data_IF_717716720821
#
_entry.id   IF_717716720821
#
_cell.length_a   1.000
_cell.length_b   1.000
_cell.length_c   1.000
_cell.angle_alpha   90.00
_cell.angle_beta   90.00
_cell.angle_gamma   90.00
#
_symmetry.space_group_name_H-M   'P 1'
#
loop_
_entity.id
_entity.type
_entity.pdbx_description
1 polymer ?
#
# COMPACT_ATOMS: atom_id res chain seq x y z
N UNK A 1 4.03 -18.61 16.71
CA UNK A 1 3.48 -18.73 15.82
C UNK A 1 3.44 -17.67 14.82
N UNK A 2 4.23 -18.38 13.02
CA UNK A 2 4.13 -17.02 11.94
C UNK A 2 2.72 -16.93 11.34
N UNK A 3 2.19 -16.08 11.15
CA UNK A 3 1.46 -16.40 9.74
C UNK A 3 2.03 -15.02 8.44
N UNK A 4 1.34 -15.75 7.62
CA UNK A 4 2.00 -15.06 6.15
C UNK A 4 0.56 -14.38 5.43
N UNK A 5 0.74 -13.24 5.09
CA UNK A 5 -0.34 -12.57 4.52
C UNK A 5 -0.18 -12.20 2.72
N UNK A 6 -0.87 -12.49 1.37
CA UNK A 6 -0.90 -11.92 0.41
C UNK A 6 -1.52 -10.85 0.00
N UNK A 7 -1.15 -9.25 -0.26
CA UNK A 7 -1.70 -8.45 -0.77
C UNK A 7 -1.86 -8.14 -2.21
N UNK A 8 -2.65 -7.76 -3.02
CA UNK A 8 -2.60 -7.46 -4.33
C UNK A 8 -3.61 -6.33 -4.89
N UNK A 9 -3.33 -5.44 -5.34
CA UNK A 9 -4.00 -4.29 -5.98
C UNK A 9 -4.17 -4.03 -6.97
N UNK A 10 -4.59 -3.00 -7.63
CA UNK A 10 -4.56 -2.53 -9.16
C UNK A 10 -5.56 -1.11 -9.47
N UNK A 11 -4.87 -0.05 -9.60
CA UNK A 11 -5.68 1.10 -10.08
C UNK A 11 -4.96 1.40 -11.28
N UNK A 12 -5.59 2.14 -12.34
CA UNK A 12 -5.57 3.21 -13.50
C UNK A 12 -4.68 4.13 -13.30
N UNK A 13 -3.98 4.33 -14.36
CA UNK A 13 -3.11 5.86 -14.13
C UNK A 13 -4.03 6.52 -15.18
N UNK A 14 -4.34 7.69 -14.36
CA UNK A 14 -5.24 8.59 -15.01
C UNK A 14 -4.76 10.28 -15.04
N UNK A 15 -4.92 11.11 -16.05
CA UNK A 15 -4.20 12.37 -16.26
C UNK A 15 -4.91 13.22 -15.12
N UNK A 16 -4.25 14.34 -14.51
CA UNK A 16 -4.24 15.49 -13.74
C UNK A 16 -5.08 14.68 -12.33
N UNK A 17 -4.43 13.68 -12.11
CA UNK A 17 -4.50 13.48 -10.50
C UNK A 17 -2.24 13.42 -10.00
N UNK A 18 -2.51 13.44 -8.82
CA UNK A 18 -1.02 13.18 -8.44
C UNK A 18 -0.54 11.70 -8.00
N UNK A 19 0.22 11.37 -8.36
CA UNK A 19 1.06 9.96 -8.04
C UNK A 19 0.86 9.64 -6.44
N UNK A 20 0.74 8.79 -5.56
CA UNK A 20 1.50 8.18 -4.65
C UNK A 20 1.93 6.80 -4.79
N UNK A 21 2.30 6.75 -3.82
CA UNK A 21 3.21 5.08 -3.47
C UNK A 21 3.71 4.84 -2.14
N UNK A 22 3.06 4.30 -1.49
CA UNK A 22 3.90 4.25 -0.15
C UNK A 22 3.57 5.43 1.16
N UNK A 23 2.72 6.32 0.42
CA UNK A 23 2.46 7.32 0.73
C UNK A 23 4.10 8.77 0.27
N UNK A 24 4.16 8.69 -0.37
CA UNK A 24 5.72 9.38 -1.38
C UNK A 24 5.05 10.20 -2.33
N UNK A 25 4.85 10.99 -2.50
CA UNK A 25 4.35 11.58 -3.77
C UNK A 25 5.59 11.37 -5.18
N UNK A 26 5.32 10.88 -6.14
CA UNK A 26 6.29 10.46 -7.03
C UNK A 26 5.84 11.80 -8.17
N UNK A 27 6.95 12.05 -8.74
CA UNK A 27 6.34 12.96 -10.15
C UNK A 27 6.11 12.37 -10.70
N UNK A 28 4.65 12.93 -11.69
CA UNK A 28 4.29 12.01 -13.22
C UNK A 28 3.10 12.82 -13.35
N UNK A 29 2.88 12.67 -14.72
CA UNK A 29 1.66 13.73 -15.32
C UNK A 29 0.13 12.53 -15.07
N UNK A 30 0.73 11.73 -14.40
CA UNK A 30 -0.13 10.68 -14.36
C UNK A 30 -0.88 10.31 -12.59
N UNK A 31 -1.80 10.20 -12.05
CA UNK A 31 -1.96 9.35 -10.95
C UNK A 31 -2.87 8.25 -10.58
N UNK A 32 -2.90 7.67 -9.91
CA UNK A 32 -3.65 6.63 -9.34
C UNK A 32 -5.34 7.14 -9.32
N UNK A 33 -5.86 6.42 -10.06
CA UNK A 33 -7.68 6.82 -9.99
C UNK A 33 -7.98 5.90 -9.11
N UNK A 34 -8.92 6.17 -8.20
CA UNK A 34 -9.73 6.22 -6.72
C UNK A 34 -10.48 6.31 -5.68
N UNK A 35 -10.38 6.19 -5.10
CA UNK A 35 -10.93 7.14 -3.65
C UNK A 35 -9.56 7.69 -2.93
N UNK A 36 -9.32 8.73 -2.70
CA UNK A 36 -8.56 9.76 -1.64
C UNK A 36 -7.47 9.60 -2.71
N UNK A 37 -6.01 9.32 -2.17
CA UNK A 37 -4.74 8.80 -2.78
C UNK A 37 -4.76 7.70 -3.54
N UNK A 38 -5.42 7.09 -3.60
CA UNK A 38 -5.49 5.52 -3.95
C UNK A 38 -4.07 4.63 -4.15
N UNK A 39 -3.36 5.17 -3.11
CA UNK A 39 -2.13 4.95 -2.74
C UNK A 39 -2.31 3.10 -2.72
N UNK A 40 -1.82 2.10 -4.22
CA UNK A 40 -1.62 1.05 -4.50
C UNK A 40 -0.68 0.14 -3.51
N UNK A 41 0.01 0.54 -3.09
CA UNK A 41 0.87 0.17 -2.02
C UNK A 41 0.33 -0.17 -0.81
N UNK A 42 -0.16 0.82 -0.17
CA UNK A 42 -0.35 0.81 1.10
C UNK A 42 -1.61 -0.01 1.33
N UNK A 43 -2.61 -0.15 0.51
CA UNK A 43 -3.95 -0.87 0.19
C UNK A 43 -3.28 -2.84 -0.48
N UNK A 44 -2.45 -2.83 -0.60
CA UNK A 44 -2.06 -4.24 -0.82
C UNK A 44 -1.55 -4.74 0.48
N UNK A 45 -0.64 -3.58 1.17
CA UNK A 45 -0.16 -3.76 2.53
C UNK A 45 -1.23 -4.09 3.93
N UNK A 46 -1.83 -3.08 3.56
CA UNK A 46 -3.14 -3.45 4.29
C UNK A 46 -3.97 -5.02 4.29
N UNK A 47 -4.10 -5.13 2.54
CA UNK A 47 -4.90 -6.01 2.57
C UNK A 47 -4.06 -7.88 3.13
N UNK A 48 -2.79 -7.86 2.95
CA UNK A 48 -1.80 -8.82 3.33
C UNK A 48 -1.61 -8.88 5.06
N UNK A 49 -1.97 -7.73 6.03
CA UNK A 49 -2.00 -7.46 7.00
C UNK A 49 -3.43 -8.56 7.47
N UNK A 50 -4.43 -7.93 6.93
CA UNK A 50 -5.59 -8.24 7.21
C UNK A 50 -5.99 -9.89 6.71
N UNK A 51 -5.26 -10.24 5.86
CA UNK A 51 -4.94 -11.86 5.35
C UNK A 51 -4.71 -12.85 6.71
N UNK A 52 -3.25 -12.23 6.62
CA UNK A 52 -2.59 -13.15 7.73
C UNK A 52 -3.85 -13.14 8.98
N UNK A 53 -4.19 -11.99 9.31
CA UNK A 53 -5.38 -12.08 10.67
C UNK A 53 -6.45 -12.97 10.17
N UNK A 54 -6.34 -13.63 8.87
CA UNK A 54 -8.12 -13.79 8.34
C UNK A 54 -8.93 -13.38 8.78
N UNK A 55 -9.05 -11.77 8.68
CA UNK A 55 -10.09 -11.15 8.93
C UNK A 55 -10.29 -10.24 7.06
N UNK A 56 -9.88 -11.12 6.08
CA UNK A 56 -10.61 -10.25 4.93
C UNK A 56 -9.46 -9.00 4.40
N UNK A 57 -10.19 -8.14 3.96
CA UNK A 57 -9.54 -6.91 3.17
C UNK A 57 -10.30 -5.40 3.12
N UNK A 58 -9.32 -4.56 2.75
CA UNK A 58 -9.67 -3.01 3.48
C UNK A 58 -11.19 -2.75 2.89
N UNK A 59 -11.77 -3.37 1.92
CA UNK A 59 -13.17 -3.00 1.80
C UNK A 59 -14.49 -3.99 2.95
N UNK A 60 -13.92 -4.59 3.50
CA UNK A 60 -14.45 -5.52 4.35
C UNK A 60 -15.07 -4.67 5.44
N UNK A 61 -13.44 -3.89 6.09
CA UNK A 61 -13.74 -2.74 7.03
C UNK A 61 -13.73 -1.65 6.93
N UNK A 62 -13.56 -1.21 5.88
CA UNK A 62 -13.43 0.46 5.82
C UNK A 62 -14.75 0.93 3.71
N UNK A 63 -15.70 0.52 4.10
CA UNK A 63 -16.82 0.35 2.75
C UNK A 63 -16.75 1.61 2.68
N UNK A 64 -16.42 1.69 1.35
CA UNK A 64 -16.22 2.55 0.07
C UNK A 64 -17.94 3.98 0.24
N UNK A 65 -18.52 2.89 0.53
CA UNK A 65 -20.40 3.56 0.70
C UNK A 65 -20.08 4.26 2.11
N UNK A 66 -19.63 4.00 2.68
CA UNK A 66 -19.30 4.53 4.10
C UNK A 66 -18.67 6.53 4.27
N UNK A 67 -19.73 7.00 4.31
CA UNK A 67 -19.29 8.47 4.52
C UNK A 67 -18.19 9.01 4.95
N UNK A 68 -18.00 8.56 6.49
CA UNK A 68 -16.97 7.93 7.75
C UNK A 68 -15.45 8.20 7.16
N UNK A 69 -15.28 7.38 5.62
CA UNK A 69 -14.19 7.09 5.58
C UNK A 69 -14.41 8.15 3.94
N UNK A 70 -15.07 8.72 3.58
CA UNK A 70 -14.50 9.59 2.50
C UNK A 70 -13.72 10.66 2.65
N UNK A 71 -12.79 11.07 1.31
CA UNK A 71 -11.35 11.62 1.58
C UNK A 71 -10.42 11.13 2.19
N UNK A 72 -10.60 9.84 3.64
CA UNK A 72 -9.62 9.72 4.02
C UNK A 72 -7.98 8.79 3.43
N UNK A 73 -6.89 9.83 3.83
CA UNK A 73 -5.97 9.14 3.01
C UNK A 73 -5.39 6.98 3.33
N UNK A 74 -4.82 7.28 2.72
CA UNK A 74 -4.43 5.24 2.80
C UNK A 74 -3.91 5.06 4.33
N UNK A 75 -3.05 6.40 4.58
CA UNK A 75 -2.27 6.32 5.79
C UNK A 75 -3.60 5.85 6.91
N UNK A 76 -4.24 6.44 6.92
CA UNK A 76 -5.33 6.34 8.02
C UNK A 76 -5.85 4.72 8.43
N UNK A 77 -5.75 4.39 6.96
CA UNK A 77 -6.37 2.71 7.28
C UNK A 77 -5.51 1.80 7.68
N UNK A 78 -3.74 2.22 6.80
CA UNK A 78 -2.55 1.45 7.35
C UNK A 78 -2.85 1.50 8.83
N UNK A 79 -3.09 3.02 9.60
CA UNK A 79 -2.55 2.97 11.04
C UNK A 79 -3.96 1.98 11.57
N UNK A 80 -4.85 1.78 11.30
CA UNK A 80 -6.36 1.18 12.03
C UNK A 80 -5.82 -0.30 11.85
N UNK A 81 -5.56 -0.83 10.80
CA UNK A 81 -5.74 -2.20 10.43
C UNK A 81 -3.91 -2.44 10.94
N UNK A 82 -2.79 -1.76 11.53
CA UNK A 82 -1.92 -2.05 12.34
C UNK A 82 -2.06 -2.10 13.86
N UNK A 83 -2.93 -0.88 13.92
CA UNK A 83 -3.67 -0.99 15.45
C UNK A 83 -4.81 -2.74 15.46
N UNK A 84 -5.43 -2.96 14.80
CA UNK A 84 -5.87 -3.87 14.47
C UNK A 84 -4.84 -5.57 14.49
N UNK A 85 -4.31 -5.09 14.08
CA UNK A 85 -2.97 -6.38 14.01
C UNK A 85 -2.74 -6.41 15.77
N UNK A 86 -1.82 -5.40 16.05
CA UNK A 86 -1.43 -5.46 17.46
C UNK A 86 -2.48 -5.77 18.60
N UNK A 87 -3.63 -5.51 18.26
CA UNK A 87 -4.65 -6.24 19.31
C UNK A 87 -4.68 -7.86 19.09
N UNK A 88 -4.73 -8.02 18.27
CA UNK A 88 -4.54 -9.57 18.11
C UNK A 88 -3.20 -10.01 18.65
N UNK A 89 -2.37 -9.31 18.85
CA UNK A 89 -0.65 -10.00 19.28
C UNK A 89 -0.11 -10.03 18.45
N UNK A 90 -0.22 -10.08 17.11
CA UNK A 90 0.70 -10.10 16.03
C UNK A 90 1.23 -8.75 15.81
N UNK A 91 2.87 -8.17 15.20
CA UNK A 91 3.36 -7.71 14.60
C UNK A 91 4.15 -8.10 13.35
N UNK A 92 4.49 -6.94 12.72
CA UNK A 92 4.70 -7.55 11.11
C UNK A 92 6.56 -7.85 11.36
N UNK A 93 6.88 -9.03 10.84
CA UNK A 93 8.25 -9.57 10.93
C UNK A 93 9.41 -8.73 9.68
N UNK A 94 8.73 -8.68 7.97
CA UNK A 94 9.02 -8.01 6.94
C UNK A 94 8.01 -7.80 6.26
N UNK A 95 8.02 -7.09 5.26
CA UNK A 95 7.49 -7.03 4.01
C UNK A 95 8.19 -6.76 2.68
N UNK A 96 8.33 -7.40 1.51
CA UNK A 96 8.34 -7.82 0.27
C UNK A 96 7.24 -7.84 -0.55
N UNK A 97 7.59 -6.59 -1.22
CA UNK A 97 6.63 -6.03 -2.28
C UNK A 97 7.28 -5.70 -3.97
N UNK A 98 6.15 -5.89 -5.00
CA UNK A 98 6.99 -5.77 -6.12
C UNK A 98 5.64 -4.34 -6.76
N UNK A 99 6.55 -3.33 -7.46
CA UNK A 99 5.59 -2.76 -8.02
C UNK A 99 5.77 -3.10 -9.45
N UNK A 100 4.38 -2.43 -10.06
CA UNK A 100 4.38 -2.98 -11.76
C UNK A 100 3.70 -1.94 -12.55
N UNK A 101 4.45 -0.76 -12.91
CA UNK A 101 4.02 -0.12 -13.58
C UNK A 101 5.14 0.34 -14.73
N UNK A 102 4.76 0.57 -15.85
CA UNK A 102 5.72 1.04 -17.14
C UNK A 102 5.81 2.02 -16.94
N UNK A 103 5.11 3.47 -16.46
CA UNK A 103 5.54 4.65 -16.57
C UNK A 103 5.01 5.34 -15.15
N UNK A 104 5.16 6.27 -14.30
CA UNK A 104 6.95 6.01 -14.43
C UNK A 104 7.84 5.09 -13.85
N UNK A 105 9.08 5.00 -13.66
CA UNK A 105 10.03 4.02 -13.16
C UNK A 105 10.53 4.37 -11.95
N UNK A 106 9.66 3.38 -11.13
CA UNK A 106 9.72 3.65 -9.96
C UNK A 106 10.41 3.20 -8.95
N UNK A 107 11.36 2.14 -9.73
CA UNK A 107 12.88 2.12 -9.24
C UNK A 107 13.58 3.30 -8.33
N UNK A 108 13.74 4.46 -9.02
CA UNK A 108 14.23 5.52 -8.75
C UNK A 108 13.59 6.21 -7.47
N UNK A 109 12.94 5.62 -6.88
CA UNK A 109 11.77 6.18 -5.74
C UNK A 109 12.20 5.31 -4.95
N UNK A 110 12.29 3.84 -4.83
CA UNK A 110 12.50 2.96 -3.92
C UNK A 110 12.92 3.48 -2.50
N UNK A 111 14.35 3.77 -2.37
CA UNK A 111 14.73 4.42 -1.26
C UNK A 111 13.79 5.33 -0.37
N UNK A 112 13.40 6.08 -1.02
CA UNK A 112 12.07 7.46 -0.36
C UNK A 112 10.75 6.79 -0.05
N UNK A 113 10.45 5.66 -0.84
CA UNK A 113 9.14 4.45 -0.69
C UNK A 113 9.35 3.91 0.67
N UNK A 114 10.57 3.25 0.50
CA UNK A 114 10.73 2.49 1.40
C UNK A 114 11.19 3.52 3.28
N UNK A 115 11.92 4.78 2.84
CA UNK A 115 11.80 5.17 4.50
C UNK A 115 10.59 5.64 4.60
N UNK A 116 10.00 5.80 3.60
CA UNK A 116 8.39 6.00 3.92
C UNK A 116 7.97 4.97 5.19
N UNK A 117 7.90 3.89 4.47
CA UNK A 117 6.91 2.75 4.91
C UNK A 117 7.33 2.32 6.43
N UNK A 118 9.29 2.30 6.44
CA UNK A 118 9.81 2.44 7.89
C UNK A 118 9.26 3.59 8.82
N UNK A 119 8.75 4.24 8.48
CA UNK A 119 7.93 5.17 9.61
C UNK A 119 6.83 4.86 10.04
N UNK A 120 5.87 4.75 8.49
CA UNK A 120 4.62 3.91 9.21
C UNK A 120 4.26 2.97 9.58
N UNK A 121 5.11 1.58 9.04
CA UNK A 121 5.22 -0.05 10.03
C UNK A 121 5.85 0.69 10.75
N UNK A 122 6.46 1.28 11.35
CA UNK A 122 7.21 1.13 12.61
C UNK A 122 8.84 -0.01 12.70
N UNK A 123 9.21 -0.55 11.21
CA UNK A 123 9.82 -1.71 11.22
C UNK A 123 10.97 -1.22 10.68
N UNK A 124 12.21 -1.58 10.94
CA UNK A 124 13.75 -1.28 10.38
C UNK A 124 13.55 -1.79 9.35
N UNK A 125 13.89 -0.15 8.14
CA UNK A 125 14.15 -0.85 6.26
C UNK A 125 14.46 -2.02 6.28
N UNK A 126 15.63 -2.72 6.88
CA UNK A 126 15.89 -3.65 6.71
C UNK A 126 15.24 -4.90 6.41
N UNK A 127 13.67 -4.98 6.81
CA UNK A 127 12.94 -5.51 6.87
C UNK A 127 11.92 -5.28 6.01
N UNK A 128 12.15 -4.20 4.79
CA UNK A 128 11.44 -3.52 3.62
C UNK A 128 12.26 -4.05 2.38
N UNK A 129 11.55 -4.64 1.39
CA UNK A 129 12.14 -4.63 -0.26
C UNK A 129 10.84 -4.16 -0.69
N UNK A 130 11.44 -3.39 -1.51
CA UNK A 130 10.73 -2.79 -2.55
C UNK A 130 11.30 -3.54 -4.02
N UNK A 131 10.89 -4.19 -4.70
CA UNK A 131 11.02 -4.38 -6.06
C UNK A 131 9.95 -3.84 -7.38
N UNK A 132 10.80 -2.87 -8.19
CA UNK A 132 10.06 -2.75 -9.69
C UNK A 132 9.92 -3.17 -10.65
N UNK A 133 9.18 -3.47 -11.51
CA UNK A 133 9.27 -3.89 -12.45
C UNK A 133 8.11 -3.34 -13.66
N UNK A 134 8.01 -3.80 -15.12
CA UNK A 134 7.11 -3.52 -16.18
C UNK A 134 6.10 -4.65 -15.91
N UNK A 135 5.13 -4.62 -16.99
CA UNK A 135 4.12 -5.95 -17.35
C UNK A 135 5.17 -6.10 -19.09
N UNK A 136 6.12 -5.45 -19.07
CA UNK A 136 6.52 -5.87 -20.60
C UNK A 136 5.40 -5.46 -21.67
N UNK A 137 4.62 -4.57 -21.67
CA UNK A 137 3.75 -4.07 -22.98
C UNK A 137 2.34 -4.89 -22.50
N UNK A 138 2.08 -6.23 -21.86
CA UNK A 138 1.14 -7.50 -21.50
C UNK A 138 0.06 -6.58 -20.96
N UNK A 139 -1.29 -7.35 -21.61
CA UNK A 139 -1.91 -6.49 -21.15
C UNK A 139 -3.07 -5.60 -21.18
#
# INVERSE_FOLDING_TARGET
>A
MYRIGLGYDIHRLVKNRKLFIGGVLIPSSRGLDGHSDADVLIHSICDSILGALGMGDIGTHFSNKNPKYKNKQSTYFLNKVMQMMRQEGYRIVNIDSTLICEKPKLSRYRTKIRASLEKKLKIPKEYISIKATTSEGLG
#
